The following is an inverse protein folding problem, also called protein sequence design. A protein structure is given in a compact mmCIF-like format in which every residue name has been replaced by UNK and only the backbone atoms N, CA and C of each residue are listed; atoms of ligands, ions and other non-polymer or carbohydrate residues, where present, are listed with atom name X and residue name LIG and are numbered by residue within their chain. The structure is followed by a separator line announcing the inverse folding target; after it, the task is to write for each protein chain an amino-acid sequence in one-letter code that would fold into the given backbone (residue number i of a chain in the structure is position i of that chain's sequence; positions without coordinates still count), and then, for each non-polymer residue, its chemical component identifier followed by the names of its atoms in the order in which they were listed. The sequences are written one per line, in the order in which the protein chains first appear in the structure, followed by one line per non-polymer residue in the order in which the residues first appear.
data_IF_991379005432
#
_entry.id   IF_991379005432
#
_cell.length_a   1.000
_cell.length_b   1.000
_cell.length_c   1.000
_cell.angle_alpha   90.00
_cell.angle_beta   90.00
_cell.angle_gamma   90.00
#
_symmetry.space_group_name_H-M   'P 1'
#
loop_
_entity.id
_entity.type
_entity.pdbx_description
1 polymer ?
#
# COMPACT_ATOMS: atom_id res chain seq x y z
N UNK A 1 -3.61 -1.52 62.70
CA UNK A 1 -3.08 -2.57 62.72
C UNK A 1 -2.02 -2.23 61.48
N UNK A 2 -0.63 -2.44 61.64
CA UNK A 2 0.53 -2.05 60.48
C UNK A 2 0.21 -3.34 59.84
N UNK A 3 0.28 -4.68 59.98
CA UNK A 3 0.08 -5.82 59.07
C UNK A 3 -1.42 -6.10 58.10
N UNK A 4 -2.66 -5.22 58.52
CA UNK A 4 -3.15 -5.23 57.66
C UNK A 4 -3.35 -4.17 56.31
N UNK A 5 -2.55 -2.81 56.73
CA UNK A 5 -2.05 -2.03 55.46
C UNK A 5 -1.40 -2.40 54.64
N UNK A 6 -0.05 -3.30 55.22
CA UNK A 6 0.84 -3.94 54.52
C UNK A 6 -0.06 -5.02 53.43
N UNK A 7 -0.86 -5.91 53.92
CA UNK A 7 -1.66 -6.84 52.80
C UNK A 7 -2.48 -6.11 52.18
N UNK A 8 -2.97 -4.96 52.36
CA UNK A 8 -3.90 -4.16 51.76
C UNK A 8 -2.96 -3.36 50.38
N UNK A 9 -1.62 -2.76 50.71
CA UNK A 9 -0.91 -2.57 49.69
C UNK A 9 -0.71 -3.70 48.78
N UNK A 10 -0.37 -4.86 49.24
CA UNK A 10 0.02 -6.16 48.59
C UNK A 10 -0.85 -6.73 47.31
N UNK A 11 -1.95 -6.39 48.24
CA UNK A 11 -3.72 -6.21 47.51
C UNK A 11 -3.72 -5.29 46.29
N UNK A 12 -3.72 -4.80 46.80
CA UNK A 12 -3.68 -3.49 45.41
C UNK A 12 -2.84 -3.51 44.62
N UNK A 13 -1.59 -3.67 44.56
CA UNK A 13 -0.57 -4.18 43.88
C UNK A 13 -0.67 -5.44 43.06
N UNK A 14 -1.43 -6.44 43.37
CA UNK A 14 -1.63 -7.38 42.82
C UNK A 14 -2.90 -7.06 41.90
N UNK A 15 -4.02 -6.60 42.20
CA UNK A 15 -4.91 -5.78 41.54
C UNK A 15 -4.35 -5.39 40.75
N UNK A 16 -3.51 -4.07 40.53
CA UNK A 16 -3.02 -3.22 39.87
C UNK A 16 -1.96 -4.44 38.47
N UNK A 17 -1.07 -4.67 38.87
CA UNK A 17 -0.68 -6.38 37.80
C UNK A 17 -1.49 -7.12 37.23
N UNK A 18 -2.95 -7.45 37.75
CA UNK A 18 -3.33 -7.81 36.99
C UNK A 18 -4.66 -7.29 35.95
N UNK A 19 -4.46 -6.44 36.11
CA UNK A 19 -5.50 -5.08 35.40
C UNK A 19 -4.64 -4.75 34.28
N UNK A 20 -3.38 -4.96 34.55
CA UNK A 20 -1.78 -4.45 33.61
C UNK A 20 -1.56 -5.23 32.84
N UNK A 21 -1.94 -6.45 33.19
CA UNK A 21 -1.72 -8.03 32.19
C UNK A 21 -2.92 -8.17 31.86
N UNK A 22 -4.81 -7.83 32.28
CA UNK A 22 -5.67 -8.53 31.61
C UNK A 22 -5.39 -6.97 30.39
N UNK A 23 -4.93 -5.73 30.72
CA UNK A 23 -5.17 -4.92 29.80
C UNK A 23 -3.67 -5.42 28.08
N UNK A 24 -2.72 -6.30 28.52
CA UNK A 24 -1.71 -6.44 27.98
C UNK A 24 -2.50 -7.59 26.86
N UNK A 25 -3.06 -8.66 27.13
CA UNK A 25 -3.73 -9.68 26.95
C UNK A 25 -4.77 -9.39 26.16
N UNK A 26 -6.00 -8.60 26.32
CA UNK A 26 -6.47 -8.17 25.21
C UNK A 26 -6.15 -7.13 24.18
N UNK A 27 -4.87 -6.27 24.60
CA UNK A 27 -4.21 -5.41 23.60
C UNK A 27 -3.97 -6.46 22.65
N UNK A 28 -3.09 -7.82 22.80
CA UNK A 28 -2.30 -8.33 21.93
C UNK A 28 -3.63 -8.93 21.28
N UNK A 29 -4.77 -10.06 21.85
CA UNK A 29 -5.38 -10.34 21.44
C UNK A 29 -6.48 -9.47 19.77
N UNK A 30 -6.47 -8.45 20.50
CA UNK A 30 -7.12 -7.24 19.14
C UNK A 30 -6.03 -6.82 18.08
N UNK A 31 -4.50 -7.21 18.57
CA UNK A 31 -3.35 -6.65 17.37
C UNK A 31 -3.30 -8.27 16.79
N UNK A 32 -3.80 -9.90 17.05
CA UNK A 32 -3.72 -11.05 16.20
C UNK A 32 -4.69 -10.78 15.19
N UNK A 33 -6.06 -10.17 16.17
CA UNK A 33 -7.24 -9.84 14.72
C UNK A 33 -7.05 -9.32 13.75
N UNK A 34 -5.82 -8.08 14.00
CA UNK A 34 -5.81 -7.13 13.41
C UNK A 34 -3.95 -7.71 11.73
N UNK A 35 -3.91 -8.58 12.30
CA UNK A 35 -2.73 -8.98 11.63
C UNK A 35 -2.86 -10.51 10.59
N UNK A 36 -4.58 -10.47 11.58
CA UNK A 36 -5.21 -11.88 10.37
C UNK A 36 -4.99 -12.04 8.97
N UNK A 37 -5.15 -11.01 8.09
CA UNK A 37 -4.89 -10.52 7.01
C UNK A 37 -4.11 -9.37 6.36
N UNK A 38 -4.08 -9.58 5.37
CA UNK A 38 -3.54 -7.86 4.41
C UNK A 38 -4.27 -6.59 4.48
N UNK A 39 -5.46 -7.49 4.83
CA UNK A 39 -6.92 -6.29 4.32
C UNK A 39 -6.91 -6.08 5.67
N UNK A 40 -7.25 -6.61 6.98
CA UNK A 40 -7.36 -6.39 8.48
C UNK A 40 -6.66 -5.50 8.76
N UNK A 41 -5.13 -5.83 8.36
CA UNK A 41 -4.21 -4.70 8.95
C UNK A 41 -4.24 -3.51 8.02
N UNK A 42 -4.13 -3.41 6.70
CA UNK A 42 -4.68 -2.04 6.54
C UNK A 42 -5.72 -1.16 6.70
N UNK A 43 -7.07 -2.03 6.56
CA UNK A 43 -7.73 -0.98 7.10
C UNK A 43 -8.00 -0.56 8.53
N UNK A 44 -7.47 -1.29 9.72
CA UNK A 44 -7.15 -0.87 10.64
C UNK A 44 -5.88 0.47 10.96
N UNK A 45 -5.05 -0.08 10.43
CA UNK A 45 -3.96 0.99 10.10
C UNK A 45 -4.41 2.65 9.81
N UNK A 46 -5.32 2.50 8.27
CA UNK A 46 -5.83 3.89 7.39
C UNK A 46 -6.39 4.46 8.66
N UNK A 47 -7.70 3.60 9.61
CA UNK A 47 -8.26 4.23 10.58
C UNK A 47 -7.20 5.26 11.80
N UNK A 48 -6.04 4.53 12.00
CA UNK A 48 -4.89 5.23 12.92
C UNK A 48 -4.33 6.39 12.23
N UNK A 49 -4.39 6.22 11.09
CA UNK A 49 -2.67 7.32 10.32
C UNK A 49 -3.92 7.26 8.76
N UNK A 50 -4.85 8.16 8.82
CA UNK A 50 -5.88 8.50 8.20
C UNK A 50 -5.01 9.41 6.55
N UNK A 51 -3.42 9.80 6.87
CA UNK A 51 -3.06 10.67 6.26
C UNK A 51 -1.51 10.49 5.66
N UNK A 52 -1.39 9.09 6.24
CA UNK A 52 -0.31 8.49 5.26
C UNK A 52 -0.13 7.94 4.45
N UNK A 53 0.28 8.48 3.44
CA UNK A 53 0.33 8.25 1.87
C UNK A 53 0.93 6.61 1.76
N UNK A 54 1.64 5.47 2.34
CA UNK A 54 2.05 4.60 2.66
C UNK A 54 0.79 3.70 2.67
N UNK A 55 0.10 4.06 4.20
CA UNK A 55 -1.36 3.04 4.46
C UNK A 55 -2.05 2.99 3.19
N UNK A 56 -2.23 4.84 2.79
CA UNK A 56 -3.49 4.68 1.80
C UNK A 56 -3.29 3.31 0.30
N UNK A 57 -1.57 3.62 0.15
CA UNK A 57 -1.04 2.92 -0.53
C UNK A 57 -1.47 1.25 -0.42
N UNK A 58 -1.04 1.11 0.47
CA UNK A 58 -1.31 -0.28 0.80
C UNK A 58 -2.90 -1.48 1.07
N UNK A 59 -3.59 0.07 0.97
CA UNK A 59 -4.98 -0.35 1.59
C UNK A 59 -5.31 -0.72 0.15
N UNK A 60 -5.13 0.57 -0.98
CA UNK A 60 -5.58 0.02 -2.04
C UNK A 60 -4.95 -0.77 -2.98
N UNK A 61 -3.45 -1.32 -2.26
CA UNK A 61 -2.98 -2.57 -2.72
C UNK A 61 -4.22 -3.95 -2.32
N UNK A 62 -5.12 -3.99 -1.21
CA UNK A 62 -5.66 -5.02 -0.90
C UNK A 62 -6.43 -4.71 -1.40
N UNK A 63 -7.38 -3.79 -1.97
CA UNK A 63 -8.40 -3.75 -2.95
C UNK A 63 -7.94 -4.30 -4.45
N UNK A 64 -7.04 -3.66 -4.68
CA UNK A 64 -6.78 -3.84 -6.32
C UNK A 64 -6.07 -5.78 -6.27
N UNK A 65 -5.64 -6.30 -4.95
CA UNK A 65 -5.48 -7.30 -4.86
C UNK A 65 -6.72 -8.57 -5.37
N UNK A 66 -7.85 -7.82 -4.56
CA UNK A 66 -9.46 -8.26 -4.32
C UNK A 66 -10.43 -8.24 -5.63
N UNK A 67 -9.71 -7.75 -6.47
CA UNK A 67 -10.62 -7.34 -8.17
C UNK A 67 -11.53 -6.16 -8.28
N UNK A 68 -10.92 -4.78 -6.99
CA UNK A 68 -11.89 -4.09 -6.61
C UNK A 68 -11.50 -2.55 -6.94
N UNK A 69 -11.33 -3.14 -8.23
CA UNK A 69 -10.62 -1.77 -9.20
C UNK A 69 -10.92 -0.26 -8.91
N UNK A 70 -11.84 0.04 -9.16
CA UNK A 70 -12.16 1.08 -8.71
C UNK A 70 -12.46 1.82 -7.25
N UNK A 71 -12.21 1.01 -6.42
CA UNK A 71 -11.73 2.04 -5.34
C UNK A 71 -10.56 1.99 -4.71
N UNK A 72 -9.60 0.59 -5.16
CA UNK A 72 -8.42 0.67 -5.49
C UNK A 72 -7.70 1.81 -5.75
N UNK A 73 -8.38 2.32 -7.10
CA UNK A 73 -8.10 3.72 -7.54
C UNK A 73 -8.06 4.91 -7.17
N UNK A 74 -9.15 4.88 -6.52
CA UNK A 74 -10.07 6.16 -5.64
C UNK A 74 -8.20 6.06 -4.39
N UNK A 75 -8.02 5.04 -3.57
CA UNK A 75 -7.23 5.26 -2.72
C UNK A 75 -6.21 5.34 -3.08
N UNK A 76 -5.27 4.82 -4.26
CA UNK A 76 -3.76 5.11 -4.93
C UNK A 76 -4.14 7.04 -4.58
N UNK A 77 -4.91 7.45 -5.57
CA UNK A 77 -4.92 8.71 -5.75
C UNK A 77 -4.92 9.87 -4.45
N UNK A 78 -5.79 9.04 -3.60
CA UNK A 78 -5.62 9.86 -2.28
C UNK A 78 -3.94 9.72 -1.80
N UNK A 79 -3.72 8.79 -1.84
CA UNK A 79 -1.95 8.23 -1.53
C UNK A 79 -1.14 9.43 -2.46
N UNK A 80 -1.36 9.41 -3.75
CA UNK A 80 -0.97 10.33 -4.82
C UNK A 80 -0.65 11.81 -4.08
N UNK A 81 -2.16 11.99 -4.00
CA UNK A 81 -2.45 13.67 -3.38
C UNK A 81 -1.36 13.87 -2.20
N UNK A 82 -1.19 13.04 -1.10
CA UNK A 82 -0.04 13.14 -0.07
C UNK A 82 1.26 13.10 -0.74
N UNK A 83 1.87 12.20 -1.56
CA UNK A 83 2.99 12.01 -2.25
C UNK A 83 3.12 11.58 -3.41
N UNK A 84 2.73 12.77 -4.41
CA UNK A 84 3.01 12.58 -5.72
C UNK A 84 3.79 11.92 -6.44
N UNK A 85 4.91 12.01 -5.86
CA UNK A 85 6.26 11.32 -6.91
C UNK A 85 6.34 9.61 -6.06
N UNK A 86 5.56 9.02 -6.47
CA UNK A 86 5.57 7.75 -5.92
C UNK A 86 5.18 6.90 -7.11
N UNK A 87 6.26 6.52 -7.74
CA UNK A 87 6.32 5.42 -9.34
C UNK A 87 6.24 4.21 -8.75
N UNK A 88 6.14 3.98 -7.34
CA UNK A 88 5.47 2.32 -7.26
C UNK A 88 3.96 2.26 -6.84
N UNK A 89 3.11 3.84 -6.49
CA UNK A 89 2.26 3.70 -6.47
C UNK A 89 1.34 4.45 -8.01
N UNK A 90 1.88 5.01 -8.64
CA UNK A 90 1.51 5.25 -10.20
C UNK A 90 1.60 3.91 -11.48
N UNK A 91 2.52 2.79 -10.80
CA UNK A 91 3.18 1.63 -11.44
C UNK A 91 1.36 0.45 -11.32
N UNK A 92 0.84 1.05 -9.69
CA UNK A 92 -0.09 -0.23 -9.41
C UNK A 92 -0.99 0.16 -9.87
N UNK A 93 -1.58 1.92 -10.25
CA UNK A 93 -2.89 2.51 -10.90
C UNK A 93 -2.75 2.12 -12.70
N UNK A 94 -1.14 1.86 -13.42
CA UNK A 94 -1.14 1.55 -14.57
C UNK A 94 -1.58 -0.26 -14.47
N UNK A 95 -1.38 -0.56 -13.93
CA UNK A 95 -1.77 -2.19 -13.93
C UNK A 95 -3.41 -2.21 -13.93
N UNK A 96 -4.14 -1.75 -13.14
CA UNK A 96 -5.32 -1.40 -13.18
C UNK A 96 -5.70 -1.26 -14.38
N UNK A 97 -5.21 0.22 -14.99
CA UNK A 97 -6.03 0.53 -16.65
C UNK A 97 -5.50 -0.74 -17.44
N UNK A 98 -4.64 -1.37 -17.34
CA UNK A 98 -4.03 -2.34 -17.99
C UNK A 98 -4.97 -3.64 -18.18
N UNK A 99 -5.34 -4.00 -16.74
CA UNK A 99 -6.53 -4.66 -16.97
C UNK A 99 -7.48 -4.80 -17.47
N UNK A 100 -7.69 -3.49 -17.10
CA UNK A 100 -9.31 -2.47 -17.37
C UNK A 100 -9.34 -2.34 -18.81
N UNK A 101 -8.68 -2.30 -19.84
CA UNK A 101 -8.33 -2.38 -21.38
C UNK A 101 -7.86 -1.04 -21.53
N UNK A 102 -7.95 0.12 -20.49
CA UNK A 102 -7.54 1.31 -20.55
C UNK A 102 -6.23 1.85 -21.09
N UNK A 103 -6.07 1.67 -22.13
CA UNK A 103 -4.70 2.10 -22.51
C UNK A 103 -4.21 3.24 -22.69
N UNK A 104 -5.09 4.44 -23.07
CA UNK A 104 -4.74 5.59 -23.06
C UNK A 104 -4.47 6.27 -21.62
N UNK A 105 -5.49 5.59 -20.59
CA UNK A 105 -4.84 6.22 -18.94
C UNK A 105 -3.91 5.69 -18.64
N UNK A 106 -3.45 4.29 -18.95
CA UNK A 106 -2.05 3.68 -18.92
C UNK A 106 -1.18 4.61 -19.17
N UNK A 107 -1.44 4.55 -20.50
CA UNK A 107 -0.43 5.13 -21.58
C UNK A 107 -0.04 6.96 -20.81
N UNK A 108 -0.93 7.62 -20.76
CA UNK A 108 -0.25 8.92 -19.53
C UNK A 108 0.41 8.59 -18.64
N UNK A 109 -0.24 7.43 -17.73
CA UNK A 109 0.34 7.43 -16.51
C UNK A 109 1.89 6.99 -16.35
N UNK A 110 2.33 6.12 -17.75
CA UNK A 110 3.68 5.93 -18.14
C UNK A 110 4.18 7.03 -18.45
N UNK A 111 3.81 8.03 -19.04
CA UNK A 111 4.66 8.78 -19.07
C UNK A 111 5.28 9.91 -17.92
N UNK A 112 4.31 10.08 -17.47
CA UNK A 112 4.55 10.76 -15.73
C UNK A 112 5.71 9.94 -14.67
N UNK A 113 5.52 8.86 -15.29
CA UNK A 113 6.88 7.99 -14.23
C UNK A 113 7.86 8.13 -14.89
N UNK A 114 8.07 7.75 -16.29
CA UNK A 114 9.15 8.02 -17.32
C UNK A 114 9.64 9.26 -17.14
N UNK A 115 9.34 10.20 -17.10
CA UNK A 115 9.20 11.84 -17.20
C UNK A 115 10.48 12.07 -15.89
N UNK A 116 10.69 11.51 -15.06
CA UNK A 116 11.48 11.92 -13.83
C UNK A 116 10.64 11.90 -12.47
N UNK A 117 9.76 10.97 -12.57
CA UNK A 117 8.81 10.44 -11.75
C UNK A 117 9.61 9.10 -10.81
N UNK A 118 10.17 8.53 -10.97
CA UNK A 118 10.84 7.52 -10.59
C UNK A 118 11.05 6.81 -8.94
N UNK A 119 10.78 7.88 -8.34
CA UNK A 119 11.06 8.02 -6.62
C UNK A 119 9.97 6.37 -6.31
N UNK A 120 10.92 5.68 -5.38
CA UNK A 120 10.32 4.19 -4.96
C UNK A 120 10.37 3.22 -5.67
N UNK A 121 10.58 2.78 -7.04
CA UNK A 121 10.84 2.13 -8.32
C UNK A 121 12.50 2.02 -8.32
N UNK A 122 13.17 0.84 -8.03
CA UNK A 122 14.22 1.28 -8.03
C UNK A 122 15.24 0.95 -9.72
N UNK A 123 16.57 1.35 -10.13
CA UNK A 123 16.55 1.05 -11.15
C UNK A 123 16.86 -0.32 -12.37
N UNK A 124 16.95 -1.28 -11.32
CA UNK A 124 16.53 -2.74 -11.23
C UNK A 124 15.23 -2.93 -11.58
N UNK A 125 14.00 -2.36 -11.91
CA UNK A 125 12.93 -2.83 -12.38
C UNK A 125 12.18 -2.25 -13.12
N UNK A 126 13.54 -1.01 -13.64
CA UNK A 126 12.86 -0.27 -15.12
C UNK A 126 12.64 -0.96 -16.46
N UNK A 127 13.22 -2.04 -16.64
CA UNK A 127 12.39 -3.48 -17.52
C UNK A 127 10.69 -3.51 -17.49
N UNK A 128 10.74 -3.52 -16.35
CA UNK A 128 9.01 -4.07 -16.50
C UNK A 128 8.01 -2.98 -16.91
N UNK A 129 8.48 -1.49 -16.33
CA UNK A 129 7.80 -0.78 -16.74
C UNK A 129 8.13 -0.36 -18.21
N UNK A 130 9.55 -0.51 -18.85
CA UNK A 130 9.93 -0.48 -20.30
C UNK A 130 9.04 -1.39 -21.09
N UNK A 131 8.73 -2.49 -20.79
CA UNK A 131 8.21 -3.59 -21.21
C UNK A 131 6.74 -3.40 -21.51
N UNK A 132 5.93 -3.33 -20.59
CA UNK A 132 4.46 -2.80 -20.37
C UNK A 132 4.26 -1.46 -20.75
N UNK A 133 4.84 -0.42 -20.68
CA UNK A 133 4.57 0.84 -21.55
C UNK A 133 4.89 0.21 -23.29
N UNK A 134 6.40 -0.17 -23.38
CA UNK A 134 6.61 -0.58 -24.83
C UNK A 134 5.22 -1.20 -25.28
N UNK A 135 4.45 -2.60 -24.92
CA UNK A 135 2.94 -3.21 -25.18
C UNK A 135 1.82 -2.46 -25.55
N UNK A 136 2.05 -0.97 -24.42
CA UNK A 136 0.76 -0.38 -24.45
C UNK A 136 0.74 0.55 -25.76
N UNK A 137 2.06 0.66 -25.87
CA UNK A 137 2.27 1.63 -27.42
C UNK A 137 2.12 0.74 -28.30
N UNK A 138 2.12 -0.86 -28.42
CA UNK A 138 1.97 -1.55 -29.63
C UNK A 138 0.57 -1.30 -29.94
N UNK A 139 -0.40 -1.47 -28.24
CA UNK A 139 -1.79 -1.53 -28.38
C UNK A 139 -2.16 -0.26 -28.66
N UNK A 140 -1.10 0.66 -28.99
CA UNK A 140 -2.08 2.54 -29.23
C UNK A 140 -1.31 2.50 -30.93
N UNK A 141 -1.60 1.39 -31.90
CA UNK A 141 -0.20 1.60 -32.89
C UNK A 141 0.42 2.53 -33.32
N UNK A 142 1.24 2.55 -31.30
CA UNK A 142 2.40 3.44 -31.94
C UNK A 142 3.48 2.56 -32.02
N UNK A 143 3.59 1.60 -32.92
CA UNK A 143 4.79 0.95 -33.20
C UNK A 143 6.40 1.80 -33.11
N UNK A 144 6.47 2.80 -33.67
CA UNK A 144 8.07 3.10 -33.66
C UNK A 144 8.23 3.39 -32.47
N UNK A 145 7.34 4.10 -31.63
CA UNK A 145 8.20 4.30 -30.04
C UNK A 145 7.87 2.95 -29.16
N UNK A 146 6.83 1.70 -29.76
CA UNK A 146 7.38 0.38 -28.70
C UNK A 146 8.42 0.24 -28.94
N UNK A 147 8.33 -0.63 -30.52
CA UNK A 147 9.20 -1.79 -30.49
C UNK A 147 10.59 -0.91 -29.78
N UNK A 148 11.36 0.29 -30.02
CA UNK A 148 12.69 0.47 -29.20
C UNK A 148 12.48 0.31 -28.13
N UNK A 149 11.41 0.67 -26.99
CA UNK A 149 10.94 0.63 -25.67
C UNK A 149 11.14 -0.95 -25.25
N UNK A 150 10.74 -1.60 -26.01
CA UNK A 150 10.68 -3.06 -25.46
C UNK A 150 12.07 -3.77 -25.79
N UNK A 151 12.93 -3.23 -26.60
CA UNK A 151 13.88 -3.67 -27.30
C UNK A 151 14.97 -3.19 -25.80
N UNK A 152 14.83 -2.00 -25.04
CA UNK A 152 15.64 -1.51 -24.26
C UNK A 152 15.29 -2.30 -22.51
N UNK A 153 13.95 -2.77 -22.44
CA UNK A 153 13.08 -3.57 -21.58
C UNK A 153 14.26 -4.72 -21.69
N UNK A 154 14.56 -5.20 -22.89
CA UNK A 154 15.46 -6.57 -22.65
C UNK A 154 16.63 -6.70 -22.90
N UNK A 155 17.47 -5.80 -23.04
CA UNK A 155 18.26 -5.75 -22.92
C UNK A 155 19.08 -5.80 -21.65
#
# INVERSE_FOLDING_TARGET
CRRGRRVAVLAAYMAFLLLLGGWYVWRSAVRVEQWSSRASLFVADARVNPRSAKVLHMYAATLHSSGRYDEALRWYNESLAIFDDNALTDYAVIQIYLVQNRFRDAYERFQKVLGGHFNGFGNFNRWLLLIDFGFTLIVLERYAEGIPVISEGLS
#
